data_IF_867825100766
#
_entry.id   IF_867825100766
#
_cell.length_a   1.000
_cell.length_b   1.000
_cell.length_c   1.000
_cell.angle_alpha   90.00
_cell.angle_beta   90.00
_cell.angle_gamma   90.00
#
_symmetry.space_group_name_H-M   'P 1'
#
loop_
_entity.id
_entity.type
_entity.pdbx_description
1 polymer ?
#
# COMPACT_ATOMS: atom_id res chain seq x y z
N UNK A 1 3.34 -20.54 14.72
CA UNK A 1 4.00 -19.90 13.32
C UNK A 1 4.90 -19.19 14.02
N UNK A 2 5.61 -19.68 13.18
CA UNK A 2 7.48 -19.09 13.24
C UNK A 2 7.60 -17.52 12.46
N UNK A 3 7.39 -16.70 13.61
CA UNK A 3 7.80 -15.39 12.85
C UNK A 3 9.49 -15.72 12.29
N UNK A 4 9.01 -15.66 11.09
CA UNK A 4 10.93 -15.34 10.81
C UNK A 4 11.33 -14.16 11.06
N UNK A 5 12.38 -14.69 11.83
CA UNK A 5 13.10 -13.44 12.49
C UNK A 5 13.65 -12.16 11.40
N UNK A 6 12.75 -11.43 10.71
CA UNK A 6 13.15 -10.01 10.17
C UNK A 6 14.55 -9.51 10.82
N UNK A 7 15.56 -9.74 10.15
CA UNK A 7 17.40 -9.54 10.15
C UNK A 7 17.21 -8.23 9.39
N UNK A 8 17.20 -7.04 9.72
CA UNK A 8 17.21 -5.52 8.82
C UNK A 8 18.71 -5.79 8.16
N UNK A 9 19.10 -5.50 6.90
CA UNK A 9 20.44 -5.27 6.43
C UNK A 9 21.18 -4.21 7.25
N UNK A 10 22.57 -4.06 7.11
CA UNK A 10 23.16 -3.41 7.82
C UNK A 10 22.58 -1.91 7.47
N UNK A 11 22.46 -1.46 6.59
CA UNK A 11 22.09 -0.06 6.32
C UNK A 11 20.87 0.42 6.55
N UNK A 12 19.90 -0.89 6.70
CA UNK A 12 18.76 -0.80 7.29
C UNK A 12 18.74 -0.61 8.74
N UNK A 13 20.29 -1.32 9.41
CA UNK A 13 20.18 -0.91 10.80
C UNK A 13 20.40 -0.05 11.48
N UNK A 14 21.61 0.65 10.28
CA UNK A 14 21.98 2.10 10.50
C UNK A 14 20.88 3.25 10.37
N UNK A 15 20.16 3.28 9.71
CA UNK A 15 18.84 4.19 9.21
C UNK A 15 18.04 3.50 10.87
N UNK A 16 17.53 2.64 10.87
CA UNK A 16 16.87 2.08 11.98
C UNK A 16 17.63 3.25 13.58
N UNK A 17 18.39 2.50 13.44
CA UNK A 17 19.47 3.15 14.77
C UNK A 17 19.60 5.15 15.04
N UNK A 18 19.32 5.10 13.54
CA UNK A 18 19.12 6.70 13.87
C UNK A 18 17.24 7.30 14.12
N UNK A 19 16.58 6.61 14.17
CA UNK A 19 15.06 6.09 14.30
C UNK A 19 14.81 5.96 16.03
N UNK A 20 15.46 5.02 16.35
CA UNK A 20 15.51 4.92 18.28
C UNK A 20 16.25 5.90 18.61
N UNK A 21 16.83 6.78 18.56
CA UNK A 21 17.61 7.78 19.28
C UNK A 21 16.46 9.26 19.07
N UNK A 22 15.95 10.04 20.51
CA UNK A 22 14.61 10.83 20.39
C UNK A 22 15.16 12.36 19.93
N UNK A 23 16.36 12.32 20.36
CA UNK A 23 17.40 13.05 19.10
C UNK A 23 17.70 13.06 18.12
N UNK A 24 17.85 12.33 17.50
CA UNK A 24 18.02 12.14 16.44
C UNK A 24 16.49 11.85 15.29
N UNK A 25 15.66 11.15 15.86
CA UNK A 25 14.03 11.52 14.91
C UNK A 25 13.88 12.95 15.57
N UNK A 26 13.49 13.41 16.16
CA UNK A 26 13.19 14.69 16.22
C UNK A 26 14.49 15.89 15.71
N UNK A 27 15.44 15.61 15.24
CA UNK A 27 16.36 16.43 14.16
C UNK A 27 16.58 15.98 12.65
N UNK A 28 16.20 15.01 12.33
CA UNK A 28 16.37 14.39 10.72
C UNK A 28 14.17 14.41 10.52
N UNK A 29 13.30 14.42 11.40
CA UNK A 29 12.18 14.38 10.65
C UNK A 29 11.32 15.34 11.30
N UNK A 30 11.50 16.54 12.08
CA UNK A 30 11.38 17.23 12.65
C UNK A 30 9.82 17.40 13.39
N UNK A 31 9.84 16.08 14.00
CA UNK A 31 8.46 15.49 14.74
C UNK A 31 8.84 14.83 15.65
N UNK A 32 7.80 14.62 16.81
CA UNK A 32 7.89 14.09 18.14
C UNK A 32 7.92 12.36 17.89
N UNK A 33 8.57 11.44 18.61
CA UNK A 33 8.61 9.87 18.18
C UNK A 33 6.94 9.90 18.36
N UNK A 34 6.12 9.12 17.73
CA UNK A 34 4.46 8.68 17.62
C UNK A 34 4.76 7.99 19.04
N UNK A 35 3.74 7.52 19.71
CA UNK A 35 3.84 7.20 21.29
C UNK A 35 3.54 5.37 20.97
N UNK A 36 3.63 4.57 21.14
CA UNK A 36 4.17 3.14 20.55
C UNK A 36 2.18 2.52 20.41
N UNK A 37 1.50 3.39 20.86
CA UNK A 37 -0.12 3.41 20.64
C UNK A 37 -0.81 4.04 19.16
N UNK A 38 0.32 4.89 18.77
CA UNK A 38 -0.24 5.52 17.58
C UNK A 38 -0.19 4.54 16.07
N UNK A 39 -1.66 4.02 15.92
CA UNK A 39 -1.68 3.84 14.40
C UNK A 39 -1.32 4.60 13.13
N UNK A 40 0.24 4.49 12.61
CA UNK A 40 0.45 5.20 11.81
C UNK A 40 -1.07 5.75 10.66
N UNK A 41 -0.68 7.20 11.01
CA UNK A 41 -1.95 7.63 9.87
C UNK A 41 -1.60 7.73 8.64
N UNK A 42 -2.86 7.43 7.60
CA UNK A 42 -3.13 7.33 6.18
C UNK A 42 -2.04 7.95 5.38
N UNK A 43 -1.98 9.23 6.17
CA UNK A 43 -1.52 10.33 4.79
C UNK A 43 -0.32 9.89 4.52
N UNK A 44 0.72 9.52 5.06
CA UNK A 44 2.39 8.72 3.89
C UNK A 44 2.04 7.64 3.42
N UNK A 45 1.09 6.76 3.59
CA UNK A 45 0.83 6.04 2.29
C UNK A 45 -0.32 6.37 1.48
N UNK A 46 -1.02 7.28 1.33
CA UNK A 46 -1.62 8.04 0.39
C UNK A 46 -0.91 7.94 -0.96
N UNK A 47 0.25 7.78 -0.90
CA UNK A 47 1.00 7.89 -2.15
C UNK A 47 1.21 5.93 -2.36
N UNK A 48 1.31 4.92 -1.74
CA UNK A 48 1.38 3.78 -1.94
C UNK A 48 -0.26 3.26 -2.53
N UNK A 49 -1.18 3.79 -1.98
CA UNK A 49 -2.55 4.01 -2.11
C UNK A 49 -2.94 4.25 -3.79
N UNK A 50 -2.47 5.17 -4.17
CA UNK A 50 -2.70 5.96 -5.02
C UNK A 50 -1.89 5.39 -6.55
N UNK A 51 -0.76 4.60 -6.10
CA UNK A 51 -0.16 3.67 -6.97
C UNK A 51 -0.71 2.69 -7.37
N UNK A 52 -0.90 1.86 -6.29
CA UNK A 52 -1.36 0.50 -6.20
C UNK A 52 -2.83 0.45 -6.81
N UNK A 53 -3.46 1.83 -6.95
CA UNK A 53 -4.78 2.03 -7.72
C UNK A 53 -4.64 2.51 -9.26
N UNK A 54 -3.56 2.95 -9.58
CA UNK A 54 -3.46 3.12 -10.62
C UNK A 54 -2.97 1.87 -11.56
N UNK A 55 -2.09 1.12 -11.12
CA UNK A 55 -1.95 0.05 -11.14
C UNK A 55 -2.90 -1.09 -11.68
N UNK A 56 -3.60 -1.40 -10.22
CA UNK A 56 -4.91 -2.46 -10.47
C UNK A 56 -5.44 -2.40 -11.44
N UNK A 57 -6.21 -0.76 -11.89
CA UNK A 57 -6.96 -0.18 -12.89
C UNK A 57 -6.53 -0.56 -13.86
N UNK A 58 -5.11 -0.10 -14.55
CA UNK A 58 -4.39 -0.63 -15.89
C UNK A 58 -4.61 -1.92 -16.23
N UNK A 59 -3.99 -2.69 -14.93
CA UNK A 59 -4.22 -4.65 -15.28
C UNK A 59 -5.20 -5.20 -15.25
N UNK A 60 -6.51 -4.25 -14.43
CA UNK A 60 -7.85 -5.17 -14.36
C UNK A 60 -8.78 -4.68 -15.72
N UNK A 61 -8.45 -2.79 -16.06
CA UNK A 61 -8.81 -3.09 -17.25
C UNK A 61 -8.51 -3.31 -18.53
N UNK A 62 -7.36 -4.05 -18.47
CA UNK A 62 -6.70 -4.72 -19.67
C UNK A 62 -7.06 -5.85 -19.89
N UNK A 63 -7.15 -6.80 -18.36
CA UNK A 63 -7.60 -7.97 -18.19
C UNK A 63 -8.95 -8.12 -18.78
N UNK A 64 -10.08 -7.64 -18.22
CA UNK A 64 -11.60 -7.41 -18.45
C UNK A 64 -12.03 -7.01 -19.93
N UNK A 65 -10.97 -6.16 -20.38
CA UNK A 65 -11.20 -5.69 -21.60
C UNK A 65 -10.98 -6.45 -22.67
N UNK A 66 -9.89 -7.78 -22.28
CA UNK A 66 -9.39 -8.96 -23.55
C UNK A 66 -10.83 -9.87 -22.98
N UNK A 67 -10.76 -10.19 -21.93
CA UNK A 67 -11.84 -11.25 -21.50
C UNK A 67 -13.55 -10.93 -21.93
N UNK A 68 -13.71 -9.75 -22.04
CA UNK A 68 -15.03 -9.11 -22.69
C UNK A 68 -15.07 -8.88 -24.04
N UNK A 69 -13.90 -8.67 -25.03
CA UNK A 69 -13.92 -8.82 -26.33
C UNK A 69 -13.15 -10.06 -26.94
N UNK A 70 -13.17 -10.36 -26.15
CA UNK A 70 -13.03 -12.38 -26.50
C UNK A 70 -13.84 -13.36 -26.28
N UNK A 71 -15.08 -12.97 -25.64
CA UNK A 71 -16.28 -13.62 -25.23
C UNK A 71 -18.12 -13.16 -25.80
N UNK A 72 -17.84 -11.75 -26.09
CA UNK A 72 -18.80 -11.50 -26.71
C UNK A 72 -18.66 -10.24 -27.58
N UNK A 73 -17.41 -10.35 -28.25
CA UNK A 73 -16.58 -9.09 -28.95
C UNK A 73 -16.86 -7.53 -28.63
N UNK A 74 -16.30 -6.82 -29.90
CA UNK A 74 -16.03 -5.29 -29.35
C UNK A 74 -17.30 -4.73 -28.85
N UNK A 75 -18.34 -4.57 -29.88
CA UNK A 75 -19.69 -3.53 -29.53
C UNK A 75 -20.27 -3.90 -28.39
N UNK A 76 -19.85 -4.98 -27.36
CA UNK A 76 -20.68 -5.33 -26.49
C UNK A 76 -19.87 -3.72 -25.24
N UNK A 77 -18.52 -4.07 -25.57
CA UNK A 77 -17.72 -2.78 -25.08
C UNK A 77 -18.30 -1.57 -25.18
N UNK A 78 -18.76 -1.06 -25.97
CA UNK A 78 -19.05 0.20 -26.58
C UNK A 78 -20.08 0.42 -25.68
N UNK A 79 -21.08 -0.37 -25.68
CA UNK A 79 -22.51 -0.25 -24.89
C UNK A 79 -22.61 -0.57 -23.01
N UNK A 80 -21.64 -1.40 -22.69
CA UNK A 80 -21.29 -1.52 -21.21
C UNK A 80 -20.05 -0.30 -20.42
N UNK A 81 -19.73 0.65 -21.52
CA UNK A 81 -18.55 1.27 -21.38
C UNK A 81 -18.53 1.79 -19.64
N UNK A 82 -19.61 2.67 -19.32
CA UNK A 82 -20.00 3.05 -18.12
C UNK A 82 -19.90 2.15 -17.52
N UNK A 83 -20.30 1.06 -17.13
CA UNK A 83 -20.72 -0.04 -16.49
C UNK A 83 -19.45 -0.55 -15.89
N UNK A 84 -19.00 -1.21 -16.82
CA UNK A 84 -17.03 -1.78 -16.88
C UNK A 84 -16.09 -0.75 -16.40
N UNK A 85 -16.04 0.41 -16.49
CA UNK A 85 -14.93 1.46 -15.87
C UNK A 85 -15.74 1.43 -14.37
N UNK A 86 -16.79 1.42 -14.11
CA UNK A 86 -17.37 1.92 -12.60
C UNK A 86 -16.80 0.18 -12.13
N UNK A 87 -17.25 -0.84 -12.90
CA UNK A 87 -16.53 -1.76 -12.03
C UNK A 87 -14.88 -2.01 -11.76
N UNK A 88 -14.21 -1.99 -12.90
CA UNK A 88 -12.84 -1.56 -12.83
C UNK A 88 -12.64 -0.72 -11.82
N UNK A 89 -12.72 0.03 -11.65
CA UNK A 89 -12.51 1.54 -10.85
C UNK A 89 -12.59 1.04 -8.96
N UNK A 90 -13.97 0.37 -9.06
CA UNK A 90 -14.21 -0.26 -7.97
C UNK A 90 -13.38 -1.21 -7.23
N UNK A 91 -13.34 -1.99 -8.03
CA UNK A 91 -12.50 -3.36 -7.55
C UNK A 91 -11.23 -3.50 -7.30
N UNK A 92 -10.24 -2.49 -8.39
CA UNK A 92 -9.09 -2.02 -8.20
C UNK A 92 -8.98 -1.13 -6.78
N UNK A 93 -9.91 0.08 -6.22
CA UNK A 93 -10.14 0.90 -5.02
C UNK A 93 -10.17 -0.22 -4.05
N UNK A 94 -10.65 -1.60 -4.04
CA UNK A 94 -11.16 -2.70 -2.67
C UNK A 94 -9.45 -3.22 -3.04
N UNK A 95 -8.94 -3.68 -3.65
CA UNK A 95 -7.36 -4.37 -3.95
C UNK A 95 -6.91 -2.90 -3.43
N UNK A 96 -6.47 -2.09 -4.17
CA UNK A 96 -5.70 -1.13 -3.31
C UNK A 96 -5.77 -0.21 -2.08
N UNK A 97 -7.22 -0.30 -1.32
CA UNK A 97 -7.17 -0.11 -0.15
C UNK A 97 -6.63 -1.27 0.93
N UNK A 98 -7.06 -2.21 0.19
CA UNK A 98 -6.71 -3.83 1.27
C UNK A 98 -5.22 -3.87 0.97
N UNK A 99 -4.75 -3.80 -0.06
CA UNK A 99 -2.77 -3.90 -0.23
C UNK A 99 -2.52 -3.08 1.09
N UNK A 100 -2.90 -1.62 1.00
CA UNK A 100 -2.34 -0.43 1.45
C UNK A 100 -2.52 -1.02 3.14
N UNK A 101 -3.57 -1.43 3.37
CA UNK A 101 -4.02 -1.80 4.46
C UNK A 101 -3.02 -2.71 5.16
N UNK A 102 -2.61 -3.64 4.63
CA UNK A 102 -1.72 -5.02 4.73
C UNK A 102 -0.16 -4.23 4.88
N UNK A 103 0.12 -3.43 3.67
CA UNK A 103 1.41 -2.55 3.73
C UNK A 103 1.64 -1.75 5.46
N UNK A 104 0.41 -1.21 5.84
CA UNK A 104 0.42 -0.31 6.83
C UNK A 104 0.61 -1.58 8.31
N UNK A 105 -0.10 -2.53 8.07
CA UNK A 105 -0.48 -3.20 9.19
C UNK A 105 1.50 -3.61 9.52
N UNK A 106 1.95 -3.77 8.24
CA UNK A 106 3.82 -4.70 8.67
C UNK A 106 3.91 -3.53 8.96
N UNK A 107 3.97 -2.66 8.86
CA UNK A 107 5.15 -1.66 8.75
C UNK A 107 4.86 -0.93 10.17
N UNK A 108 3.50 -0.46 10.81
CA UNK A 108 3.09 -0.45 12.28
C UNK A 108 3.81 -1.92 13.46
N UNK A 109 3.64 -3.25 13.02
CA UNK A 109 4.90 -4.50 13.66
C UNK A 109 5.53 -4.11 13.37
N UNK A 110 6.95 -3.36 12.26
CA UNK A 110 8.44 -3.62 12.96
C UNK A 110 8.26 -2.67 13.22
N UNK A 111 7.63 -1.73 13.15
CA UNK A 111 8.04 -0.17 14.06
C UNK A 111 7.63 -0.55 15.40
N UNK A 112 6.90 -0.93 16.01
CA UNK A 112 6.82 -2.10 17.38
C UNK A 112 8.09 -2.58 17.81
N UNK A 113 8.55 -3.37 16.79
CA UNK A 113 9.80 -4.20 17.28
C UNK A 113 10.68 -4.23 17.32
N UNK A 114 11.37 -2.59 16.83
CA UNK A 114 12.10 -1.60 17.18
C UNK A 114 12.20 -1.19 18.58
N UNK A 115 11.58 -0.79 19.22
CA UNK A 115 10.85 -0.18 20.12
C UNK A 115 11.02 -1.07 22.02
N UNK A 116 10.97 -2.35 21.38
CA UNK A 116 10.93 -3.50 22.08
C UNK A 116 12.90 -4.22 22.45
#
# INVERSE_FOLDING_TARGET
MNQADWQPNSLERTCLSHLDSPENWENILKRPIPPQTQILPWTPFLKIFAFNLLLFTVVLGALLTVILVGTTGPQSLSEDLPIFIGFVLTSASFVAAYSTHLYRRSWNRRAKSLNN
#
